data_IF_673564501196
#
_entry.id   IF_673564501196
#
_cell.length_a   1.000
_cell.length_b   1.000
_cell.length_c   1.000
_cell.angle_alpha   90.00
_cell.angle_beta   90.00
_cell.angle_gamma   90.00
#
_symmetry.space_group_name_H-M   'P 1'
#
loop_
_entity.id
_entity.type
_entity.pdbx_description
1 polymer ?
#
# COMPACT_ATOMS: atom_id res chain seq x y z
N UNK A 1 20.46 12.93 1.52
CA UNK A 1 19.13 12.90 1.36
C UNK A 1 18.89 11.56 0.62
N UNK A 2 19.33 10.62 0.13
CA UNK A 2 19.45 9.27 -0.58
C UNK A 2 18.46 8.41 0.85
N UNK A 3 19.24 8.81 2.07
CA UNK A 3 18.52 7.65 3.07
C UNK A 3 16.71 7.95 3.43
N UNK A 4 16.65 8.98 3.47
CA UNK A 4 15.25 9.03 3.84
C UNK A 4 14.88 8.85 3.13
N UNK A 5 14.51 8.95 1.66
CA UNK A 5 13.68 8.35 0.61
C UNK A 5 14.03 7.05 0.83
N UNK A 6 15.03 6.20 0.86
CA UNK A 6 14.57 4.61 1.11
C UNK A 6 14.26 3.65 2.47
N UNK A 7 13.99 5.10 3.41
CA UNK A 7 13.23 4.78 4.47
C UNK A 7 11.75 4.95 4.32
N UNK A 8 11.41 6.13 3.55
CA UNK A 8 10.25 6.40 3.10
C UNK A 8 9.18 4.97 2.19
N UNK A 9 10.22 4.58 1.22
CA UNK A 9 10.18 3.56 0.49
C UNK A 9 9.78 2.03 0.98
N UNK A 10 10.70 2.07 2.00
CA UNK A 10 10.47 1.00 3.23
C UNK A 10 9.17 0.93 4.06
N UNK A 11 9.03 1.94 4.58
CA UNK A 11 7.68 2.43 5.48
C UNK A 11 6.58 2.02 4.47
N UNK A 12 6.45 2.63 3.83
CA UNK A 12 5.53 2.75 2.64
C UNK A 12 5.17 0.71 2.06
N UNK A 13 6.35 0.29 1.56
CA UNK A 13 6.15 -0.85 1.36
C UNK A 13 5.84 -1.72 2.55
N UNK A 14 6.11 -1.44 4.15
CA UNK A 14 5.55 -2.17 5.20
C UNK A 14 4.23 -1.77 5.13
N UNK A 15 3.53 -0.89 5.36
CA UNK A 15 2.31 -0.21 5.49
C UNK A 15 1.21 -0.56 4.68
N UNK A 16 1.61 -1.00 2.90
CA UNK A 16 1.18 -1.68 2.30
C UNK A 16 0.94 -3.14 1.81
N UNK A 17 2.11 -3.69 2.66
CA UNK A 17 1.87 -4.96 3.40
C UNK A 17 1.08 -5.56 4.54
N UNK A 18 1.04 -4.69 5.45
CA UNK A 18 -0.14 -4.52 6.44
C UNK A 18 -1.45 -4.58 6.27
N UNK A 19 -1.88 -3.34 5.12
CA UNK A 19 -3.14 -3.11 4.18
C UNK A 19 -3.41 -4.35 3.50
N UNK A 20 -2.79 -4.92 2.77
CA UNK A 20 -2.60 -6.32 1.54
C UNK A 20 -3.20 -7.63 3.40
N UNK A 21 -2.53 -7.77 4.08
CA UNK A 21 -2.59 -8.53 5.00
C UNK A 21 -3.99 -7.98 5.47
N UNK A 22 -4.65 -7.38 6.28
CA UNK A 22 -5.79 -7.14 6.44
C UNK A 22 -7.09 -7.15 5.40
N UNK A 23 -6.56 -6.88 4.35
CA UNK A 23 -7.09 -6.93 3.00
C UNK A 23 -7.86 -8.50 2.86
N UNK A 24 -6.63 -9.20 3.15
CA UNK A 24 -6.52 -11.04 3.06
C UNK A 24 -7.28 -11.77 4.21
N UNK A 25 -7.37 -10.75 5.36
CA UNK A 25 -7.81 -11.34 6.41
C UNK A 25 -9.61 -11.18 6.56
N UNK A 26 -9.64 -9.74 6.27
CA UNK A 26 -11.32 -9.39 5.47
C UNK A 26 -12.21 -10.29 4.53
N UNK A 27 -10.95 -10.41 3.50
CA UNK A 27 -11.39 -11.16 2.26
C UNK A 27 -12.23 -12.77 3.28
N UNK A 28 -10.79 -13.22 3.73
CA UNK A 28 -11.19 -14.53 4.24
C UNK A 28 -12.61 -14.85 5.45
N UNK A 29 -12.51 -13.64 5.92
CA UNK A 29 -13.37 -13.50 7.15
C UNK A 29 -14.84 -13.40 6.71
N UNK A 30 -14.86 -12.70 5.96
CA UNK A 30 -16.14 -11.74 5.46
C UNK A 30 -16.77 -12.25 4.38
N UNK A 31 -15.47 -12.28 3.06
CA UNK A 31 -15.54 -12.52 1.71
C UNK A 31 -16.02 -11.67 1.16
N UNK A 32 -15.58 -11.45 -0.24
CA UNK A 32 -15.34 -10.33 -1.24
C UNK A 32 -16.60 -9.59 -1.23
N UNK A 33 -18.00 -9.52 -0.49
CA UNK A 33 -18.66 -9.00 -1.12
C UNK A 33 -18.74 -7.47 -0.18
N UNK A 34 -18.41 -7.74 1.13
CA UNK A 34 -18.31 -6.88 2.61
C UNK A 34 -17.24 -5.01 1.72
N UNK A 35 -18.34 -4.73 1.95
CA UNK A 35 -17.47 -2.78 1.69
C UNK A 35 -16.50 -2.70 2.58
N UNK A 36 -16.30 -3.18 3.56
CA UNK A 36 -14.64 -3.23 4.17
C UNK A 36 -13.59 -3.37 3.55
N UNK A 37 -13.83 -4.64 2.68
CA UNK A 37 -12.83 -5.18 1.63
C UNK A 37 -12.64 -4.75 0.27
N UNK A 38 -13.64 -3.87 -0.12
CA UNK A 38 -13.67 -2.82 -0.99
C UNK A 38 -12.75 -1.84 -0.36
N UNK A 39 -13.15 -0.76 0.52
CA UNK A 39 -12.31 0.12 1.53
C UNK A 39 -11.17 -0.51 1.59
N UNK A 40 -10.53 -1.26 2.55
CA UNK A 40 -9.18 -1.92 2.33
C UNK A 40 -8.91 -1.70 0.82
N UNK A 41 -9.22 -2.57 -0.02
CA UNK A 41 -8.94 -2.43 -1.55
C UNK A 41 -8.45 -1.05 -2.17
N UNK A 42 -9.13 -0.11 -1.99
CA UNK A 42 -8.97 1.13 -2.26
C UNK A 42 -7.45 1.57 -1.28
N UNK A 43 -7.68 1.66 -0.23
CA UNK A 43 -6.43 1.90 0.61
C UNK A 43 -5.21 1.36 0.34
N UNK A 44 -5.13 0.02 -0.01
CA UNK A 44 -4.48 -0.39 -0.46
C UNK A 44 -3.28 0.26 -1.78
N UNK A 45 -4.52 0.15 -2.42
CA UNK A 45 -4.33 0.92 -4.41
C UNK A 45 -3.68 2.44 -3.97
N UNK A 46 -4.11 3.68 -3.28
CA UNK A 46 -3.25 4.91 -3.14
C UNK A 46 -2.12 4.74 -2.36
N UNK A 47 -1.81 3.48 -1.18
CA UNK A 47 -0.50 3.70 -1.15
C UNK A 47 0.34 2.59 -1.75
N UNK A 48 -0.20 1.95 -3.03
CA UNK A 48 0.53 1.70 -3.87
C UNK A 48 0.97 2.82 -4.92
N UNK A 49 -0.29 3.63 -5.36
CA UNK A 49 0.17 4.98 -6.08
C UNK A 49 0.94 5.50 -5.83
N UNK A 50 1.37 6.23 -4.01
CA UNK A 50 1.72 6.97 -3.50
C UNK A 50 3.69 6.21 -3.80
N UNK A 51 3.90 4.82 -3.27
CA UNK A 51 5.14 4.43 -3.89
C UNK A 51 5.56 4.42 -5.42
N UNK A 52 4.24 4.40 -6.39
CA UNK A 52 4.80 4.46 -7.49
C UNK A 52 5.27 5.73 -7.60
N UNK A 53 4.80 6.69 -7.20
CA UNK A 53 4.83 8.28 -7.70
C UNK A 53 6.43 8.80 -7.20
N UNK A 54 6.49 7.71 -5.79
CA UNK A 54 7.52 8.28 -5.25
C UNK A 54 8.91 7.70 -5.70
N UNK A 55 8.70 6.43 -6.58
CA UNK A 55 9.87 5.53 -7.32
C UNK A 55 9.87 5.83 -8.97
N UNK A 56 8.90 6.57 -9.13
CA UNK A 56 9.08 7.41 -10.31
C UNK A 56 9.96 8.26 -10.77
N UNK A 57 9.43 9.92 -9.59
CA UNK A 57 9.86 10.94 -9.39
C UNK A 57 11.74 10.64 -9.26
N UNK A 58 12.08 9.24 -8.05
CA UNK A 58 13.49 8.97 -8.13
C UNK A 58 14.39 8.54 -9.50
N UNK A 59 12.91 8.04 -10.57
CA UNK A 59 13.53 7.74 -11.59
C UNK A 59 14.17 8.72 -12.43
N UNK A 60 13.29 9.97 -12.49
CA UNK A 60 13.62 10.84 -13.08
C UNK A 60 14.80 12.60 -13.06
N UNK A 61 15.17 12.07 -11.59
CA UNK A 61 16.02 13.28 -10.74
C UNK A 61 17.53 12.35 -10.93
#
# INVERSE_FOLDING_TARGET
MIQSERMQINALKQEINGARQRLQTLWNTRGCSDYAVLRASIEVDLLINEYQGLVEKKRRS
#
